data_IF_647074664735
#
_entry.id   IF_647074664735
#
_cell.length_a   1.000
_cell.length_b   1.000
_cell.length_c   1.000
_cell.angle_alpha   90.00
_cell.angle_beta   90.00
_cell.angle_gamma   90.00
#
_symmetry.space_group_name_H-M   'P 1'
#
loop_
_entity.id
_entity.type
_entity.pdbx_description
1 polymer ?
#
# COMPACT_ATOMS: atom_id res chain seq x y z
N UNK A 1 4.61 3.90 5.83
CA UNK A 1 3.95 2.81 5.06
C UNK A 1 4.44 1.79 6.54
N UNK A 2 3.65 0.37 6.21
CA UNK A 2 3.60 -0.50 7.66
C UNK A 2 4.75 -1.44 6.97
N UNK A 3 5.06 -1.79 5.30
CA UNK A 3 5.59 -2.94 5.20
C UNK A 3 6.93 -2.01 4.54
N UNK A 4 8.38 -2.50 4.60
CA UNK A 4 9.17 -2.32 3.37
C UNK A 4 10.46 -3.24 3.04
N UNK A 5 10.93 -3.39 2.40
CA UNK A 5 12.08 -4.38 2.24
C UNK A 5 12.47 -4.55 0.60
N UNK A 6 13.27 -5.59 0.51
CA UNK A 6 13.89 -6.18 -0.91
C UNK A 6 13.56 -7.63 -1.54
N UNK A 7 13.22 -7.10 -2.49
CA UNK A 7 13.01 -8.57 -3.69
C UNK A 7 13.28 -9.01 -4.80
N UNK A 8 14.27 -9.26 -5.19
CA UNK A 8 15.12 -9.86 -6.44
C UNK A 8 15.95 -8.28 -6.97
N UNK A 9 16.22 -7.63 -5.79
CA UNK A 9 17.04 -6.70 -5.95
C UNK A 9 16.39 -4.83 -6.13
N UNK A 10 14.92 -5.11 -5.95
CA UNK A 10 14.02 -4.27 -6.20
C UNK A 10 13.39 -3.83 -5.19
N UNK A 11 13.80 -2.44 -4.54
CA UNK A 11 12.94 -1.96 -3.24
C UNK A 11 11.24 -1.91 -3.25
N UNK A 12 10.65 -2.20 -2.13
CA UNK A 12 9.40 -2.81 -2.51
C UNK A 12 8.48 -1.77 -0.94
N UNK A 13 7.78 -1.11 -1.08
CA UNK A 13 7.02 -0.62 -0.01
C UNK A 13 5.72 -0.67 -0.32
N UNK A 14 4.70 -0.89 0.78
CA UNK A 14 3.34 -1.06 0.74
C UNK A 14 2.90 -0.98 1.82
N UNK A 15 1.33 -0.82 1.42
CA UNK A 15 0.37 -0.54 2.90
C UNK A 15 -0.66 -1.90 2.79
N UNK A 16 -0.82 -2.03 3.58
CA UNK A 16 -1.76 -3.38 3.94
C UNK A 16 -3.11 -2.73 4.79
N UNK A 17 -4.55 -2.92 4.16
CA UNK A 17 -5.45 -2.38 4.85
C UNK A 17 -6.79 -3.19 4.40
N UNK A 18 -7.73 -3.21 5.65
CA UNK A 18 -8.65 -3.89 5.45
C UNK A 18 -10.29 -3.61 5.51
N UNK A 19 -10.85 -3.88 4.78
CA UNK A 19 -12.44 -3.51 4.82
C UNK A 19 -13.85 -4.27 4.63
N UNK A 20 -14.65 -4.25 5.63
CA UNK A 20 -16.10 -4.50 5.09
C UNK A 20 -16.68 -4.20 4.25
N UNK A 21 -16.23 -2.65 3.79
CA UNK A 21 -16.92 -2.15 2.46
C UNK A 21 -17.30 -2.83 1.38
N UNK A 22 -17.96 -2.88 0.34
CA UNK A 22 -17.47 -3.42 -1.36
C UNK A 22 -17.04 -2.52 -2.23
N UNK A 23 -16.19 -1.12 -1.08
CA UNK A 23 -15.76 -0.40 -1.97
C UNK A 23 -14.53 -0.34 -0.96
N UNK A 24 -13.25 1.05 -1.20
CA UNK A 24 -12.51 1.44 -0.24
C UNK A 24 -11.73 2.61 -0.79
N UNK A 25 -12.22 3.70 0.36
CA UNK A 25 -12.03 5.29 0.38
C UNK A 25 -10.61 5.09 0.79
N UNK A 26 -9.41 5.82 -0.68
CA UNK A 26 -8.67 6.01 -0.05
C UNK A 26 -8.34 7.35 0.21
N UNK A 27 -9.47 8.29 0.58
CA UNK A 27 -9.26 9.21 1.79
C UNK A 27 -9.01 8.59 3.57
N UNK A 28 -9.34 8.08 3.38
CA UNK A 28 -8.53 6.72 4.78
C UNK A 28 -6.75 6.93 4.98
N UNK A 29 -6.40 6.86 3.64
CA UNK A 29 -4.85 6.65 3.79
C UNK A 29 -4.34 8.14 4.10
N UNK A 30 -3.74 7.94 5.44
CA UNK A 30 -3.05 9.42 5.74
C UNK A 30 -1.75 9.86 4.87
N UNK A 31 -1.82 11.39 4.62
CA UNK A 31 -0.87 11.62 3.79
C UNK A 31 1.08 11.00 4.39
N UNK A 32 1.20 10.93 5.11
CA UNK A 32 2.79 10.37 5.30
C UNK A 32 2.74 9.04 4.71
N UNK A 33 1.14 8.74 4.41
CA UNK A 33 1.18 6.84 3.50
C UNK A 33 1.41 7.30 2.59
N UNK A 34 1.24 8.23 1.63
CA UNK A 34 0.94 8.43 0.33
C UNK A 34 2.31 9.06 0.04
N UNK A 35 2.88 10.04 0.76
CA UNK A 35 4.08 10.16 0.64
C UNK A 35 5.51 9.27 0.39
N UNK A 36 5.13 8.52 1.43
CA UNK A 36 6.52 7.11 1.24
C UNK A 36 5.87 6.29 0.11
N UNK A 37 4.91 6.33 -0.11
CA UNK A 37 4.52 5.05 -1.18
C UNK A 37 5.15 5.78 -2.96
N UNK A 38 4.88 7.45 -3.05
CA UNK A 38 5.06 8.32 -3.83
C UNK A 38 6.41 8.28 -3.96
N UNK A 39 6.89 8.80 -2.99
CA UNK A 39 8.60 8.62 -3.07
C UNK A 39 9.59 7.06 -3.30
N UNK A 40 9.20 6.49 -2.79
CA UNK A 40 9.69 4.61 -3.07
C UNK A 40 9.35 4.72 -4.67
N UNK A 41 8.34 5.27 -5.14
CA UNK A 41 8.15 5.28 -6.90
C UNK A 41 9.06 5.88 -7.65
N UNK A 42 9.02 7.04 -7.07
CA UNK A 42 10.04 7.86 -7.61
C UNK A 42 11.49 7.11 -7.93
N UNK A 43 12.13 6.68 -6.24
CA UNK A 43 13.51 6.10 -6.47
C UNK A 43 13.33 4.87 -6.93
N UNK A 44 12.78 4.72 -8.03
CA UNK A 44 12.54 3.51 -8.87
C UNK A 44 12.09 1.93 -8.04
N UNK A 45 11.44 2.03 -6.81
CA UNK A 45 11.02 0.86 -5.82
C UNK A 45 9.59 0.63 -6.87
N UNK A 46 9.16 -0.37 -5.87
CA UNK A 46 7.97 -1.28 -6.20
C UNK A 46 7.18 -0.75 -5.07
N UNK A 47 5.93 0.24 -5.23
CA UNK A 47 5.03 1.06 -4.42
C UNK A 47 3.84 0.48 -4.90
N UNK A 48 3.13 -0.31 -3.75
CA UNK A 48 1.42 -0.77 -4.11
C UNK A 48 0.99 -0.13 -2.17
N UNK A 49 -0.74 -0.65 -2.53
CA UNK A 49 -1.54 -0.65 -1.61
C UNK A 49 -2.45 -2.27 -1.68
N UNK A 50 -1.99 -2.89 -0.64
CA UNK A 50 -2.80 -4.46 -0.44
C UNK A 50 -3.60 -4.38 0.26
N UNK A 51 -5.51 -4.68 -0.43
CA UNK A 51 -6.39 -4.23 0.29
C UNK A 51 -7.34 -5.22 0.63
N UNK A 52 -7.62 -5.92 1.77
CA UNK A 52 -8.53 -7.41 1.78
C UNK A 52 -9.97 -6.73 2.20
N UNK A 53 -10.75 -7.03 0.89
CA UNK A 53 -12.13 -6.60 1.11
C UNK A 53 -13.01 -8.10 1.96
N UNK A 54 -12.99 -7.90 3.54
CA UNK A 54 -12.87 -9.00 4.54
C UNK A 54 -14.01 -9.70 4.03
N UNK A 55 -15.42 -9.11 3.56
CA UNK A 55 -16.58 -9.80 3.04
C UNK A 55 -16.71 -10.65 1.94
N UNK A 56 -15.84 -10.36 0.95
CA UNK A 56 -15.66 -10.67 0.13
C UNK A 56 -14.71 -12.27 0.11
N UNK A 57 -13.90 -11.96 1.10
CA UNK A 57 -12.31 -12.37 0.74
C UNK A 57 -11.54 -12.73 -0.60
N UNK A 58 -11.72 -11.27 -0.68
CA UNK A 58 -11.08 -11.08 -1.54
C UNK A 58 -9.74 -9.79 -1.82
#
# INVERSE_FOLDING_TARGET
VDYTGVAQGTFIAFDAKETKASSFQFSRLQQHQKDNLIDAHKHQGQAFILILFTQANE
#
